data_IF_111940497345
#
_entry.id   IF_111940497345
#
_cell.length_a   1.000
_cell.length_b   1.000
_cell.length_c   1.000
_cell.angle_alpha   90.00
_cell.angle_beta   90.00
_cell.angle_gamma   90.00
#
_symmetry.space_group_name_H-M   'P 1'
#
loop_
_entity.id
_entity.type
_entity.pdbx_description
1 polymer ?
#
# COMPACT_ATOMS: atom_id res chain seq x y z
N UNK A 1 14.32 -82.21 -32.70
CA UNK A 1 15.26 -81.60 -32.35
C UNK A 1 15.16 -79.88 -33.01
N UNK A 2 14.65 -79.38 -31.78
CA UNK A 2 14.97 -77.94 -32.99
C UNK A 2 15.89 -77.08 -32.03
N UNK A 3 16.16 -75.94 -33.44
CA UNK A 3 16.85 -74.67 -33.11
C UNK A 3 16.44 -73.58 -34.46
N UNK A 4 15.86 -72.65 -34.18
CA UNK A 4 15.39 -71.69 -35.15
C UNK A 4 16.74 -71.10 -35.05
N UNK A 5 16.97 -70.51 -36.21
CA UNK A 5 17.83 -69.22 -36.21
C UNK A 5 17.75 -68.64 -37.64
N UNK A 6 16.48 -67.73 -37.67
CA UNK A 6 16.72 -66.64 -38.90
C UNK A 6 15.97 -65.02 -38.49
N UNK A 7 16.96 -64.50 -39.19
CA UNK A 7 17.12 -62.66 -38.56
C UNK A 7 15.46 -62.43 -39.75
N UNK A 8 15.26 -61.05 -38.85
CA UNK A 8 14.81 -60.04 -39.02
C UNK A 8 14.27 -59.22 -37.72
N UNK A 9 14.92 -57.72 -37.81
CA UNK A 9 14.60 -56.71 -38.33
C UNK A 9 14.10 -55.65 -37.71
N UNK A 10 14.73 -54.99 -36.67
CA UNK A 10 14.02 -53.32 -36.61
C UNK A 10 13.39 -53.45 -35.09
N UNK A 11 14.05 -52.75 -34.36
CA UNK A 11 14.71 -51.13 -33.73
C UNK A 11 15.42 -51.15 -32.24
N UNK A 12 16.75 -50.25 -32.79
CA UNK A 12 17.26 -50.10 -31.46
C UNK A 12 16.63 -49.03 -30.74
N UNK A 13 16.57 -48.25 -29.16
CA UNK A 13 15.98 -47.15 -28.65
C UNK A 13 17.04 -46.45 -29.16
N UNK A 14 17.23 -45.25 -29.50
CA UNK A 14 18.34 -43.95 -29.75
C UNK A 14 18.75 -43.69 -28.10
N UNK A 15 19.56 -44.09 -27.47
CA UNK A 15 20.50 -42.91 -26.51
C UNK A 15 20.37 -41.75 -26.65
N UNK A 16 19.33 -40.87 -26.74
CA UNK A 16 19.68 -39.53 -27.08
C UNK A 16 20.68 -38.40 -26.76
N UNK A 17 21.72 -38.56 -26.88
CA UNK A 17 22.81 -37.69 -26.32
C UNK A 17 21.85 -36.20 -25.81
N UNK A 18 22.59 -35.43 -24.89
CA UNK A 18 22.61 -34.00 -24.76
C UNK A 18 22.55 -33.22 -25.87
N UNK A 19 22.02 -32.94 -26.58
CA UNK A 19 22.25 -32.21 -27.86
C UNK A 19 21.31 -30.66 -27.56
N UNK A 20 22.38 -29.54 -26.78
CA UNK A 20 22.05 -28.47 -26.51
C UNK A 20 21.01 -27.96 -27.23
N UNK A 21 19.93 -27.32 -26.47
CA UNK A 21 19.21 -26.30 -26.85
C UNK A 21 19.62 -25.07 -27.33
N UNK A 22 19.37 -24.64 -28.33
CA UNK A 22 19.58 -23.25 -28.50
C UNK A 22 19.69 -22.13 -27.90
N UNK A 23 20.12 -21.18 -27.43
CA UNK A 23 19.94 -20.41 -26.67
C UNK A 23 18.12 -19.41 -26.50
N UNK A 24 18.27 -19.75 -25.39
CA UNK A 24 17.25 -19.31 -24.04
C UNK A 24 17.97 -18.47 -23.03
N UNK A 25 18.60 -17.32 -23.75
CA UNK A 25 19.35 -16.34 -23.05
C UNK A 25 18.25 -15.73 -22.39
N UNK A 26 18.71 -15.49 -21.07
CA UNK A 26 17.94 -14.10 -20.40
C UNK A 26 16.63 -13.71 -20.69
N UNK A 27 16.08 -14.52 -20.57
CA UNK A 27 14.35 -13.34 -20.09
C UNK A 27 13.46 -14.61 -18.82
N UNK A 28 14.38 -14.23 -17.72
CA UNK A 28 13.06 -13.39 -16.36
C UNK A 28 12.74 -12.74 -16.59
N UNK A 29 11.95 -12.25 -17.32
CA UNK A 29 10.23 -11.50 -17.42
C UNK A 29 10.14 -12.00 -16.03
N UNK A 30 10.91 -10.67 -15.21
CA UNK A 30 10.12 -10.53 -14.06
C UNK A 30 8.94 -9.92 -14.40
N UNK A 31 7.62 -10.68 -14.03
CA UNK A 31 6.17 -10.94 -14.23
C UNK A 31 6.81 -9.06 -13.01
N UNK A 32 6.25 -7.93 -13.34
CA UNK A 32 5.69 -6.52 -12.56
C UNK A 32 4.63 -6.71 -11.48
N UNK A 33 5.47 -7.99 -10.57
CA UNK A 33 4.40 -8.02 -9.16
C UNK A 33 4.34 -6.97 -9.01
N UNK A 34 3.45 -6.15 -9.91
CA UNK A 34 2.76 -5.28 -8.95
C UNK A 34 2.09 -5.74 -7.76
N UNK A 35 2.11 -5.51 -6.52
CA UNK A 35 1.33 -5.68 -5.41
C UNK A 35 -0.17 -5.31 -6.16
N UNK A 36 -1.23 -6.15 -5.89
CA UNK A 36 -2.94 -5.86 -6.26
C UNK A 36 -3.05 -4.92 -5.30
N UNK A 37 -2.40 -5.74 -3.53
CA UNK A 37 -2.92 -4.65 -2.25
C UNK A 37 -2.43 -3.51 -2.60
N UNK A 38 -1.53 -3.00 -3.05
CA UNK A 38 -1.25 -1.27 -2.55
C UNK A 38 -1.86 -0.42 -3.22
N UNK A 39 -2.54 -0.63 -4.83
CA UNK A 39 -2.64 0.23 -5.25
C UNK A 39 -4.57 0.36 -5.41
N UNK A 40 -5.32 -0.90 -5.05
CA UNK A 40 -6.25 -0.28 -4.37
C UNK A 40 -6.49 0.34 -3.09
N UNK A 41 -5.76 0.11 -2.09
CA UNK A 41 -5.66 0.51 -0.64
C UNK A 41 -4.82 2.29 -0.75
N UNK A 42 -4.72 2.44 -2.39
CA UNK A 42 -3.83 3.77 -2.17
C UNK A 42 -4.45 4.88 -1.74
N UNK A 43 -3.60 5.70 -1.29
CA UNK A 43 -3.49 7.05 -0.25
C UNK A 43 -3.79 8.02 -1.81
N UNK A 44 -5.11 8.53 -2.22
CA UNK A 44 -5.53 9.07 -3.47
C UNK A 44 -6.49 10.38 -2.14
N UNK A 45 -5.58 11.19 -2.02
CA UNK A 45 -6.15 12.28 -1.62
C UNK A 45 -5.30 13.69 -2.48
N UNK A 46 -6.42 14.97 -3.13
CA UNK A 46 -5.28 15.81 -4.03
C UNK A 46 -5.06 16.41 -2.98
N UNK A 47 -3.80 17.06 -3.48
CA UNK A 47 -2.57 18.00 -2.41
C UNK A 47 -1.11 18.16 -2.38
N UNK A 48 -0.37 19.57 -2.20
CA UNK A 48 0.67 18.77 -1.55
C UNK A 48 1.51 18.14 -0.65
N UNK A 49 0.76 17.74 0.39
CA UNK A 49 0.77 17.02 1.69
C UNK A 49 1.06 15.72 1.34
N UNK A 50 -0.33 15.49 0.40
CA UNK A 50 -0.19 13.58 -0.09
C UNK A 50 1.16 13.36 -0.99
N UNK A 51 1.43 14.61 -2.03
CA UNK A 51 2.83 14.81 -2.55
C UNK A 51 4.10 14.34 -2.55
N UNK A 52 4.29 15.14 -0.99
CA UNK A 52 5.16 15.36 0.11
C UNK A 52 5.31 13.82 0.47
N UNK A 53 4.24 13.56 1.06
CA UNK A 53 4.42 12.02 1.99
C UNK A 53 4.84 11.02 1.21
N UNK A 54 4.38 11.15 0.03
CA UNK A 54 3.98 9.97 -0.75
C UNK A 54 6.39 9.88 -1.38
N UNK A 55 6.45 11.20 -2.08
CA UNK A 55 7.84 11.17 -2.19
C UNK A 55 9.09 10.64 -0.67
N UNK A 56 8.57 11.18 0.71
CA UNK A 56 9.19 10.36 1.48
C UNK A 56 9.03 9.30 1.77
N UNK A 57 8.07 8.91 1.71
CA UNK A 57 7.66 7.17 2.45
C UNK A 57 8.60 6.22 1.32
N UNK A 58 8.21 6.87 -0.14
CA UNK A 58 8.99 6.06 -0.92
C UNK A 58 10.25 6.10 -0.98
N UNK A 59 10.98 7.25 -0.29
CA UNK A 59 12.52 7.37 0.36
C UNK A 59 12.91 6.14 1.12
N UNK A 60 12.02 6.18 2.37
CA UNK A 60 11.99 5.15 3.81
C UNK A 60 11.48 4.15 3.15
N UNK A 61 11.24 3.77 2.09
CA UNK A 61 10.99 1.85 2.22
C UNK A 61 11.53 1.60 0.20
N UNK A 62 12.58 2.55 0.39
CA UNK A 62 13.07 2.04 -0.78
C UNK A 62 12.22 2.10 -2.26
N UNK A 63 11.12 2.74 -2.39
CA UNK A 63 9.92 2.27 -3.60
C UNK A 63 9.56 0.94 -3.63
N UNK A 64 9.67 0.33 -2.42
CA UNK A 64 9.14 -1.06 -2.61
C UNK A 64 7.70 -1.35 -2.43
N UNK A 65 6.65 -0.41 -1.77
CA UNK A 65 5.41 0.14 -2.07
C UNK A 65 5.23 1.39 -1.61
N UNK A 66 3.79 1.63 -2.22
CA UNK A 66 3.12 2.89 -1.83
C UNK A 66 2.03 2.69 -0.58
N UNK A 67 2.24 4.08 -0.11
CA UNK A 67 1.22 4.53 1.16
C UNK A 67 -0.51 4.27 0.67
N UNK A 68 -0.55 3.30 1.78
CA UNK A 68 -1.95 3.19 2.31
C UNK A 68 -2.92 4.23 3.16
N UNK A 69 -4.19 3.70 3.63
CA UNK A 69 -4.92 4.64 4.69
C UNK A 69 -4.41 4.29 5.89
N UNK A 70 -3.77 3.22 6.49
CA UNK A 70 -3.16 2.93 7.41
C UNK A 70 -1.62 3.85 8.04
N UNK A 71 -0.25 3.85 6.78
CA UNK A 71 0.05 4.54 6.42
C UNK A 71 -0.05 6.07 6.85
N UNK A 72 -1.08 6.83 6.71
CA UNK A 72 -1.59 7.89 6.73
C UNK A 72 -1.86 8.36 8.22
N UNK A 73 -2.66 7.35 9.07
CA UNK A 73 -3.17 7.63 10.08
C UNK A 73 -1.95 7.04 11.24
N UNK A 74 -1.27 6.62 10.81
CA UNK A 74 0.16 6.21 11.22
C UNK A 74 0.69 7.28 11.55
N UNK A 75 1.23 8.28 10.17
CA UNK A 75 1.50 9.56 10.08
C UNK A 75 1.11 10.86 10.95
N UNK A 76 -0.10 10.47 10.63
CA UNK A 76 -0.94 11.70 11.32
C UNK A 76 -1.16 11.49 13.19
N UNK A 77 -1.06 10.10 13.49
CA UNK A 77 -0.88 9.64 15.07
C UNK A 77 0.29 10.20 15.05
N UNK A 78 1.57 10.10 15.46
CA UNK A 78 3.23 10.29 15.72
C UNK A 78 3.21 12.21 15.57
N UNK A 79 2.40 12.64 14.44
CA UNK A 79 2.20 14.16 14.21
C UNK A 79 1.41 14.70 15.41
N UNK A 80 0.34 13.91 16.07
CA UNK A 80 -0.30 14.54 17.10
C UNK A 80 0.26 14.44 18.39
N UNK A 81 0.50 13.41 18.40
CA UNK A 81 1.68 13.15 20.02
C UNK A 81 2.77 14.14 20.05
N UNK A 82 3.66 14.50 18.79
CA UNK A 82 4.81 15.40 19.29
C UNK A 82 4.17 16.84 18.97
N UNK A 83 3.12 17.35 18.31
CA UNK A 83 2.48 18.40 18.65
C UNK A 83 2.15 18.68 20.22
N UNK A 84 0.97 17.53 20.89
CA UNK A 84 1.00 17.69 21.92
C UNK A 84 1.67 17.56 23.14
N UNK A 85 3.19 16.98 22.58
CA UNK A 85 4.08 16.56 23.62
C UNK A 85 4.83 18.28 23.66
N UNK A 86 5.00 19.41 22.55
CA UNK A 86 5.68 20.44 22.41
C UNK A 86 4.55 21.60 22.87
N UNK A 87 3.01 21.19 22.97
CA UNK A 87 2.55 22.04 23.73
C UNK A 87 2.10 21.87 25.27
N UNK A 88 2.51 20.29 25.72
CA UNK A 88 2.26 20.52 27.56
C UNK A 88 4.28 20.71 27.72
N UNK A 89 5.30 21.11 27.05
CA UNK A 89 6.05 21.31 27.70
C UNK A 89 7.09 20.13 27.52
N UNK A 90 6.56 18.57 27.12
CA UNK A 90 7.13 17.24 27.00
C UNK A 90 6.18 16.63 28.22
N UNK A 91 5.39 17.20 29.32
CA UNK A 91 4.53 15.99 30.32
C UNK A 91 3.63 15.24 29.18
N UNK A 92 3.64 13.76 29.51
CA UNK A 92 3.01 12.91 29.17
C UNK A 92 1.74 12.04 29.83
N UNK A 93 1.42 12.67 30.93
CA UNK A 93 0.50 12.38 32.04
C UNK A 93 -0.87 12.22 31.29
N UNK A 94 -1.32 10.99 31.20
CA UNK A 94 -2.71 10.72 30.60
C UNK A 94 -3.54 12.44 30.45
N UNK A 95 -3.77 12.68 32.03
CA UNK A 95 -5.20 13.63 32.18
C UNK A 95 -5.13 15.02 31.58
N UNK A 96 -3.22 15.19 31.41
CA UNK A 96 -2.60 16.82 30.68
C UNK A 96 -2.25 16.55 28.89
N UNK A 97 -2.05 15.33 28.82
CA UNK A 97 -2.15 14.81 27.16
C UNK A 97 -3.29 14.81 26.86
N UNK A 98 -4.18 14.19 27.07
CA UNK A 98 -5.77 14.35 26.84
C UNK A 98 -6.81 15.65 26.87
N UNK A 99 -6.37 16.14 27.76
CA UNK A 99 -6.34 17.85 27.87
C UNK A 99 -5.80 18.54 26.44
N UNK A 100 -4.45 18.63 26.25
CA UNK A 100 -3.91 18.98 25.28
C UNK A 100 -4.26 18.44 24.02
N UNK A 101 -4.46 17.51 23.95
CA UNK A 101 -4.74 17.27 22.31
C UNK A 101 -6.42 17.80 21.73
N UNK A 102 -7.00 17.75 22.81
CA UNK A 102 -8.85 18.31 22.33
C UNK A 102 -8.21 19.17 21.23
N UNK A 103 -8.93 19.59 20.30
CA UNK A 103 -9.24 20.50 19.58
C UNK A 103 -7.88 20.40 18.12
N UNK A 104 -6.96 19.52 18.65
CA UNK A 104 -6.19 19.56 18.02
C UNK A 104 -6.45 19.50 16.26
N UNK A 105 -5.42 20.24 15.44
CA UNK A 105 -6.13 20.12 13.83
C UNK A 105 -4.85 20.40 12.86
N UNK A 106 -4.45 19.66 12.22
CA UNK A 106 -3.55 19.48 11.33
C UNK A 106 -3.80 19.28 9.31
N UNK A 107 -2.67 19.73 8.67
CA UNK A 107 -2.72 19.61 7.59
C UNK A 107 -2.25 17.72 7.92
N UNK A 108 -3.26 17.06 6.93
CA UNK A 108 -2.62 15.34 6.86
C UNK A 108 -2.45 15.43 5.04
N UNK A 109 -1.44 13.86 5.00
CA UNK A 109 -1.87 13.32 3.22
C UNK A 109 -3.34 13.13 2.77
N UNK A 110 -4.46 13.12 3.63
CA UNK A 110 -5.43 12.49 3.41
C UNK A 110 -6.26 13.51 3.41
N UNK A 111 -5.89 14.95 3.69
CA UNK A 111 -6.77 16.37 4.19
C UNK A 111 -6.53 17.03 5.15
N UNK A 112 -7.49 18.09 5.79
CA UNK A 112 -7.50 18.28 6.90
C UNK A 112 -8.14 17.76 8.40
N UNK A 113 -7.09 17.36 8.53
CA UNK A 113 -7.89 16.50 10.21
C UNK A 113 -8.14 16.63 11.69
N UNK A 114 -8.81 16.96 12.25
CA UNK A 114 -9.23 17.21 13.55
C UNK A 114 -9.62 16.63 14.89
N UNK A 115 -8.79 16.56 16.18
CA UNK A 115 -9.37 15.67 17.18
C UNK A 115 -10.63 16.38 17.53
N UNK A 116 -12.04 15.86 17.61
CA UNK A 116 -13.14 16.24 18.77
C UNK A 116 -12.96 16.34 19.98
N UNK A 117 -13.07 17.41 20.61
CA UNK A 117 -12.65 17.75 22.07
C UNK A 117 -14.26 17.11 22.98
N UNK A 118 -15.20 16.94 22.46
CA UNK A 118 -16.24 15.98 23.03
C UNK A 118 -15.62 14.42 22.92
N UNK A 119 -15.88 13.97 21.77
CA UNK A 119 -15.50 12.54 21.76
C UNK A 119 -14.10 11.99 21.57
N UNK A 120 -13.26 12.94 21.55
CA UNK A 120 -11.80 12.75 21.21
C UNK A 120 -11.60 11.58 20.06
N UNK A 121 -12.23 11.75 18.77
CA UNK A 121 -12.92 11.17 17.57
C UNK A 121 -11.67 11.95 16.74
N UNK A 122 -11.45 11.31 15.65
CA UNK A 122 -11.42 12.04 14.47
C UNK A 122 -12.40 12.38 13.46
N UNK A 123 -12.18 13.93 13.42
CA UNK A 123 -13.11 14.59 12.06
C UNK A 123 -12.02 14.47 11.17
N UNK A 124 -12.54 13.97 9.70
CA UNK A 124 -12.06 13.98 8.52
C UNK A 124 -12.63 14.21 7.36
N UNK A 125 -12.34 14.84 6.23
CA UNK A 125 -12.71 14.69 5.17
C UNK A 125 -12.91 12.57 4.64
N UNK A 126 -14.23 12.30 4.44
CA UNK A 126 -14.69 11.23 3.78
C UNK A 126 -14.58 11.15 2.00
N UNK A 127 -13.65 10.63 1.24
CA UNK A 127 -13.79 10.53 -0.22
C UNK A 127 -14.78 9.17 -1.04
N UNK A 128 -15.48 9.34 -1.41
CA UNK A 128 -16.16 8.41 -2.10
C UNK A 128 -14.88 8.44 -3.63
N UNK A 129 -14.83 7.06 -3.73
CA UNK A 129 -13.92 6.54 -4.37
C UNK A 129 -14.43 5.40 -5.61
N UNK A 130 -13.99 5.37 -6.97
CA UNK A 130 -14.43 4.44 -7.64
C UNK A 130 -12.93 3.55 -8.35
N UNK A 131 -13.25 2.65 -8.56
CA UNK A 131 -12.41 1.57 -9.23
C UNK A 131 -11.87 1.56 -10.62
N UNK A 132 -11.09 2.13 -11.22
CA UNK A 132 -10.63 2.23 -12.30
C UNK A 132 -9.81 1.29 -12.99
N UNK A 133 -10.02 0.43 -14.37
CA UNK A 133 -8.72 -0.22 -14.86
C UNK A 133 -7.82 1.19 -15.38
N UNK A 134 -6.16 0.49 -15.24
CA UNK A 134 -5.43 1.14 -16.04
C UNK A 134 -4.77 -0.15 -16.51
N UNK A 135 -3.80 0.43 -17.61
CA UNK A 135 -2.55 -0.31 -17.89
C UNK A 135 -1.72 -0.86 -17.03
N UNK A 136 -1.64 -0.58 -15.93
CA UNK A 136 -0.98 -0.73 -14.88
C UNK A 136 -1.85 -1.45 -13.44
N UNK A 137 -2.98 -1.74 -13.39
CA UNK A 137 -3.67 -2.31 -12.96
C UNK A 137 -4.79 -1.62 -12.34
N UNK A 138 -5.72 -1.57 -11.33
CA UNK A 138 -6.85 -0.97 -10.55
C UNK A 138 -6.33 0.41 -9.89
N UNK A 139 -6.90 1.13 -10.22
CA UNK A 139 -6.93 2.75 -8.84
C UNK A 139 -8.00 3.09 -8.89
N UNK A 140 -7.77 3.41 -7.45
CA UNK A 140 -9.24 4.31 -6.88
C UNK A 140 -9.13 5.47 -6.63
N UNK A 141 -9.56 5.93 -7.95
CA UNK A 141 -9.84 7.37 -8.29
C UNK A 141 -11.14 8.35 -7.50
N UNK A 142 -10.93 9.02 -6.83
CA UNK A 142 -11.85 10.45 -6.15
C UNK A 142 -12.89 10.70 -7.05
N UNK A 143 -14.07 10.26 -6.64
CA UNK A 143 -15.17 11.06 -7.24
C UNK A 143 -15.37 12.26 -6.84
N UNK A 144 -16.16 11.98 -5.48
CA UNK A 144 -17.11 12.68 -4.32
C UNK A 144 -16.03 12.90 -3.25
N UNK A 145 -16.45 13.33 -2.33
CA UNK A 145 -15.92 13.86 -0.66
C UNK A 145 -17.21 14.60 0.67
N UNK A 146 -17.37 14.10 1.38
CA UNK A 146 -17.82 15.26 2.46
C UNK A 146 -16.85 15.32 3.19
N UNK A 147 -16.77 16.58 3.84
CA UNK A 147 -15.76 17.54 4.45
C UNK A 147 -16.51 17.20 6.04
N UNK A 148 -14.97 17.54 6.88
CA UNK A 148 -15.16 17.58 8.51
C UNK A 148 -16.37 16.15 8.89
N UNK A 149 -15.96 15.23 8.31
CA UNK A 149 -17.45 14.05 8.88
C UNK A 149 -16.98 13.68 10.36
N UNK A 150 -17.60 13.45 11.07
CA UNK A 150 -17.83 13.01 12.59
C UNK A 150 -17.98 11.79 12.85
N UNK A 151 -17.12 10.86 13.44
CA UNK A 151 -18.16 9.14 13.99
C UNK A 151 -19.46 9.51 14.05
N UNK A 152 -20.39 9.02 12.79
CA UNK A 152 -21.53 8.85 13.19
C UNK A 152 -22.57 8.22 14.20
N UNK A 153 -21.95 7.64 14.57
CA UNK A 153 -22.61 6.62 16.40
C UNK A 153 -22.29 7.73 17.42
N UNK A 154 -21.17 8.82 17.35
CA UNK A 154 -21.13 9.61 18.24
C UNK A 154 -21.30 11.32 18.27
N UNK A 155 -21.80 11.80 19.14
CA UNK A 155 -22.71 12.97 18.94
C UNK A 155 -21.79 13.69 20.05
#
# INVERSE_FOLDING_TARGET
MAREGSGQGRHPFPRWRRLGRPGCAGARRRRPGGYLHGRLLRLVAPGAENARFREAFAKTVGGRFEPNFLAASAYDGMALIAATLAKTGGKADGPTFMKAVKGYRAASPRGTVTIDAATNDIVQTIYIRRIDKSAGGFVANEIDRYDAVHDPVKN
#
